data_IF_679679992259
#
_entry.id   IF_679679992259
#
_cell.length_a   1.000
_cell.length_b   1.000
_cell.length_c   1.000
_cell.angle_alpha   90.00
_cell.angle_beta   90.00
_cell.angle_gamma   90.00
#
_symmetry.space_group_name_H-M   'P 1'
#
loop_
_entity.id
_entity.type
_entity.pdbx_description
1 polymer ?
#
# COMPACT_ATOMS: atom_id res chain seq x y z
N UNK A 1 -7.88 -7.73 -14.08
CA UNK A 1 -6.58 -8.25 -14.23
C UNK A 1 -6.43 -9.93 -14.21
N UNK A 2 -6.97 -10.68 -15.15
CA UNK A 2 -7.37 -12.24 -14.92
C UNK A 2 -6.10 -12.89 -14.96
N UNK A 3 -6.02 -13.37 -13.83
CA UNK A 3 -4.58 -14.14 -13.64
C UNK A 3 -5.14 -15.72 -14.64
N UNK A 4 -3.97 -15.92 -15.27
CA UNK A 4 -4.31 -17.40 -15.91
C UNK A 4 -3.66 -18.26 -15.44
N UNK A 5 -4.83 -19.60 -15.75
CA UNK A 5 -4.24 -20.67 -15.00
C UNK A 5 -2.67 -21.34 -15.21
N UNK A 6 -1.97 -20.96 -16.40
CA UNK A 6 -0.75 -20.65 -16.71
C UNK A 6 0.05 -20.45 -15.43
N UNK A 7 -0.44 -19.00 -15.31
CA UNK A 7 0.74 -18.04 -14.24
C UNK A 7 0.69 -19.05 -13.08
N UNK A 8 -0.18 -19.35 -12.60
CA UNK A 8 -0.42 -20.05 -11.41
C UNK A 8 0.86 -21.43 -11.85
N UNK A 9 0.25 -22.41 -12.56
CA UNK A 9 1.53 -23.71 -12.67
C UNK A 9 2.66 -23.57 -12.57
N UNK A 10 3.16 -21.89 -13.47
CA UNK A 10 5.00 -21.55 -13.30
C UNK A 10 5.00 -20.90 -12.03
N UNK A 11 4.57 -20.46 -11.25
CA UNK A 11 4.56 -20.05 -10.15
C UNK A 11 5.02 -21.06 -9.14
N UNK A 12 4.43 -22.15 -9.11
CA UNK A 12 4.44 -23.16 -8.28
C UNK A 12 5.53 -24.37 -8.46
N UNK A 13 6.19 -24.30 -10.43
CA UNK A 13 7.51 -24.68 -10.06
C UNK A 13 8.55 -23.72 -9.42
N UNK A 14 8.58 -22.48 -9.75
CA UNK A 14 9.50 -21.85 -9.23
C UNK A 14 9.77 -21.72 -7.74
N UNK A 15 8.59 -22.30 -6.50
CA UNK A 15 8.70 -22.31 -5.33
C UNK A 15 8.66 -20.86 -5.17
N UNK A 16 8.17 -20.16 -5.40
CA UNK A 16 7.33 -18.28 -5.06
C UNK A 16 6.10 -18.49 -5.03
N UNK A 17 5.59 -18.50 -3.42
CA UNK A 17 4.95 -18.32 -2.51
C UNK A 17 3.92 -17.33 -3.72
N UNK A 18 2.81 -17.35 -4.36
CA UNK A 18 1.62 -16.04 -4.73
C UNK A 18 1.72 -14.93 -3.81
N UNK A 19 1.45 -14.98 -2.40
CA UNK A 19 1.60 -14.43 -1.76
C UNK A 19 2.92 -13.36 -1.72
N UNK A 20 4.18 -13.73 -1.64
CA UNK A 20 5.57 -12.87 -1.62
C UNK A 20 5.41 -11.46 -2.78
N UNK A 21 4.19 -12.65 -4.14
CA UNK A 21 4.29 -11.24 -5.24
C UNK A 21 3.03 -10.23 -4.71
N UNK A 22 2.13 -9.79 -4.14
CA UNK A 22 1.43 -9.32 -3.65
C UNK A 22 1.90 -7.99 -3.14
N UNK A 23 1.48 -6.98 -3.66
CA UNK A 23 1.76 -5.65 -3.28
C UNK A 23 0.95 -5.19 -1.86
N UNK A 24 -0.11 -5.74 -1.77
CA UNK A 24 -0.73 -5.79 -0.64
C UNK A 24 -2.01 -7.13 -0.65
N UNK A 25 -2.82 -7.16 0.50
CA UNK A 25 -3.49 -7.77 1.19
C UNK A 25 -4.47 -7.89 1.72
N UNK A 26 -6.09 -7.81 0.97
CA UNK A 26 -7.52 -7.44 1.61
C UNK A 26 -8.23 -8.85 2.24
N UNK A 27 -8.84 -8.73 3.23
CA UNK A 27 -9.21 -10.37 3.83
C UNK A 27 -10.52 -9.67 4.53
N UNK A 28 -11.38 -10.39 3.86
CA UNK A 28 -13.33 -10.14 4.20
C UNK A 28 -13.29 -11.21 5.49
N UNK A 29 -13.21 -10.83 6.61
CA UNK A 29 -13.90 -11.46 7.86
C UNK A 29 -14.94 -11.29 8.58
N UNK A 30 -16.14 -11.49 7.81
CA UNK A 30 -17.42 -11.41 8.30
C UNK A 30 -17.68 -12.68 9.14
N UNK A 31 -16.93 -13.71 8.40
CA UNK A 31 -17.27 -15.33 8.82
C UNK A 31 -15.77 -15.37 9.39
N UNK A 32 -15.85 -16.19 11.04
CA UNK A 32 -14.48 -17.17 11.28
C UNK A 32 -14.22 -18.38 10.28
N UNK A 33 -13.26 -18.18 9.97
CA UNK A 33 -12.49 -19.13 9.13
C UNK A 33 -10.68 -19.06 9.28
N UNK A 34 -10.35 -20.15 9.13
CA UNK A 34 -8.73 -20.31 9.83
C UNK A 34 -7.78 -19.72 8.82
N UNK A 35 -8.41 -19.74 7.57
CA UNK A 35 -7.54 -19.28 7.00
C UNK A 35 -7.21 -17.62 6.69
N UNK A 36 -8.21 -16.81 7.32
CA UNK A 36 -7.89 -15.48 7.92
C UNK A 36 -6.58 -15.42 8.82
N UNK A 37 -6.85 -16.49 9.64
CA UNK A 37 -5.88 -16.16 11.15
C UNK A 37 -4.34 -16.13 10.37
N UNK A 38 -4.05 -17.13 9.16
CA UNK A 38 -2.81 -17.75 8.76
C UNK A 38 -2.35 -16.08 7.92
N UNK A 39 -3.50 -15.55 6.65
CA UNK A 39 -3.23 -14.88 6.19
C UNK A 39 -3.06 -13.39 6.80
N UNK A 40 -3.36 -13.05 7.72
CA UNK A 40 -3.41 -12.30 8.95
C UNK A 40 -1.59 -12.42 9.03
N UNK A 41 -1.32 -13.64 9.57
CA UNK A 41 -0.30 -13.87 10.67
C UNK A 41 0.77 -13.63 9.64
N UNK A 42 0.99 -14.23 8.09
CA UNK A 42 1.70 -14.25 7.36
C UNK A 42 2.21 -12.44 6.57
N UNK A 43 0.72 -12.00 6.32
CA UNK A 43 0.94 -10.18 6.07
C UNK A 43 1.48 -9.66 6.96
N UNK A 44 0.98 -9.58 8.41
CA UNK A 44 2.35 -9.18 9.59
C UNK A 44 3.69 -9.67 9.48
N UNK A 45 4.31 -10.61 9.24
CA UNK A 45 5.26 -11.31 9.42
C UNK A 45 6.03 -10.88 8.18
N UNK A 46 5.52 -10.28 6.90
CA UNK A 46 6.12 -9.89 5.45
C UNK A 46 6.21 -8.24 5.72
N UNK A 47 5.10 -7.66 6.67
CA UNK A 47 4.91 -6.21 6.89
C UNK A 47 4.46 -5.85 5.87
N UNK A 48 3.44 -6.85 5.07
CA UNK A 48 2.74 -6.90 4.09
C UNK A 48 1.43 -5.34 4.39
N UNK A 49 0.74 -4.50 3.65
CA UNK A 49 -0.37 -3.54 3.76
C UNK A 49 -1.44 -4.90 3.90
N UNK A 50 -2.41 -4.59 4.85
CA UNK A 50 -2.88 -5.24 4.73
C UNK A 50 -4.35 -4.50 5.16
N UNK A 51 -5.86 -4.47 4.99
CA UNK A 51 -6.85 -4.38 4.85
C UNK A 51 -7.68 -5.46 5.50
N UNK A 52 -8.12 -5.42 6.42
CA UNK A 52 -8.96 -6.22 7.31
C UNK A 52 -10.59 -6.02 7.33
N UNK A 53 -11.37 -6.27 6.41
CA UNK A 53 -12.79 -6.14 6.69
C UNK A 53 -13.72 -6.84 7.13
N UNK A 54 -14.82 -6.43 7.89
CA UNK A 54 -15.92 -7.02 8.47
C UNK A 54 -17.03 -6.15 8.38
N UNK A 55 -18.09 -6.87 7.81
CA UNK A 55 -19.50 -6.55 7.67
C UNK A 55 -20.24 -5.76 8.88
N UNK A 56 -20.90 -4.73 9.04
CA UNK A 56 -21.35 -3.77 10.30
C UNK A 56 -22.73 -4.79 10.77
N UNK A 57 -22.64 -5.98 10.23
CA UNK A 57 -23.92 -7.43 10.79
C UNK A 57 -23.22 -7.71 11.85
N UNK A 58 -21.34 -7.52 11.74
CA UNK A 58 -21.50 -9.17 12.06
C UNK A 58 -20.47 -8.82 13.84
N UNK A 59 -20.65 -9.35 14.53
CA UNK A 59 -20.11 -9.72 16.20
C UNK A 59 -19.05 -9.08 16.44
N UNK A 60 -18.81 -7.85 16.64
CA UNK A 60 -17.09 -7.62 17.48
C UNK A 60 -16.32 -8.58 17.67
N UNK A 61 -16.65 -9.38 18.51
CA UNK A 61 -15.73 -10.56 19.08
C UNK A 61 -15.67 -11.78 18.03
N UNK A 62 -16.18 -11.81 16.71
CA UNK A 62 -15.80 -12.69 15.40
C UNK A 62 -15.00 -11.47 14.72
N UNK A 63 -15.40 -9.98 14.87
CA UNK A 63 -13.75 -9.65 14.12
C UNK A 63 -12.68 -9.40 14.62
N UNK A 64 -12.37 -9.40 15.87
CA UNK A 64 -11.30 -8.80 16.52
C UNK A 64 -11.16 -10.30 17.73
N UNK A 65 -11.30 -11.77 16.74
CA UNK A 65 -10.67 -12.71 17.25
C UNK A 65 -9.53 -13.06 17.21
N UNK A 66 -8.23 -12.55 16.13
CA UNK A 66 -7.19 -12.24 15.91
C UNK A 66 -6.78 -11.07 16.19
N UNK A 67 -6.76 -9.89 16.47
CA UNK A 67 -6.36 -9.01 16.68
C UNK A 67 -7.53 -8.22 17.98
N UNK A 68 -6.56 -7.66 18.49
CA UNK A 68 -7.02 -6.74 19.62
C UNK A 68 -6.36 -5.04 19.54
N UNK A 69 -7.08 -3.76 19.53
CA UNK A 69 -7.35 -3.11 18.76
C UNK A 69 -5.21 -1.92 19.48
N UNK A 70 -4.95 -2.69 20.47
CA UNK A 70 -4.16 -2.30 21.52
C UNK A 70 -2.38 -2.68 20.93
N UNK A 71 -2.70 -3.82 19.79
CA UNK A 71 -1.01 -4.26 19.13
C UNK A 71 -1.22 -4.48 17.40
N UNK A 72 -2.50 -3.69 16.86
CA UNK A 72 -2.50 -4.11 15.63
C UNK A 72 -1.41 -2.73 14.71
N UNK A 73 -0.21 -2.96 14.05
CA UNK A 73 0.70 -2.74 13.47
C UNK A 73 -0.09 -1.50 12.55
N UNK A 74 0.64 -0.32 12.00
CA UNK A 74 0.10 0.46 11.42
C UNK A 74 -0.14 0.41 10.22
N UNK A 75 0.62 -0.78 9.40
CA UNK A 75 0.11 -1.10 8.38
C UNK A 75 -1.07 -1.85 7.91
N UNK A 76 -1.60 -2.30 9.22
CA UNK A 76 -2.53 -3.45 9.04
C UNK A 76 -4.16 -2.47 9.15
N UNK A 77 -5.53 -2.11 8.58
CA UNK A 77 -6.03 -1.08 8.51
C UNK A 77 -7.52 -1.90 9.02
N UNK A 78 -7.77 -1.65 9.84
CA UNK A 78 -9.11 -2.35 10.26
C UNK A 78 -10.59 -1.38 9.92
N UNK A 79 -11.31 -1.47 9.17
CA UNK A 79 -12.69 -1.23 8.44
C UNK A 79 -14.27 -1.86 8.99
N UNK A 80 -14.83 -1.50 9.33
CA UNK A 80 -16.33 -2.22 9.23
C UNK A 80 -17.07 -1.38 7.61
N UNK A 81 -17.59 -2.17 6.88
CA UNK A 81 -18.21 -2.10 5.94
C UNK A 81 -19.26 -2.48 6.03
N UNK A 82 -20.49 -2.08 4.73
CA UNK A 82 -21.80 -2.66 4.75
C UNK A 82 -21.75 -2.45 3.11
N UNK A 83 -22.67 -2.59 1.95
CA UNK A 83 -22.58 -3.03 0.69
C UNK A 83 -22.83 -1.63 0.30
N UNK A 84 -22.91 -0.82 1.00
CA UNK A 84 -23.12 0.68 -0.18
C UNK A 84 -21.90 1.23 0.00
N UNK A 85 -20.55 0.88 1.13
CA UNK A 85 -19.13 2.06 1.28
C UNK A 85 -18.04 0.88 1.24
N UNK A 86 -18.36 -0.59 0.79
CA UNK A 86 -17.21 -1.51 0.38
C UNK A 86 -16.27 -0.92 -0.86
N UNK A 87 -17.04 -0.24 -1.57
CA UNK A 87 -16.24 0.52 -2.61
C UNK A 87 -15.48 1.13 -2.83
N UNK A 88 -15.91 2.73 -1.62
CA UNK A 88 -15.09 3.35 -1.26
C UNK A 88 -13.97 3.16 -0.16
N UNK A 89 -14.29 2.19 0.68
CA UNK A 89 -13.84 1.49 1.58
C UNK A 89 -11.92 0.84 1.11
N UNK A 90 -12.18 0.12 -0.34
CA UNK A 90 -11.27 -0.34 -0.93
C UNK A 90 -10.65 0.55 -1.23
N UNK A 91 -11.37 1.83 -2.37
CA UNK A 91 -10.39 2.60 -3.03
C UNK A 91 -9.87 3.22 -2.83
N UNK A 92 -10.39 3.67 -1.17
CA UNK A 92 -9.66 4.87 -0.29
C UNK A 92 -8.09 4.33 0.36
N UNK A 93 -8.52 2.60 0.72
CA UNK A 93 -7.35 2.03 0.96
C UNK A 93 -5.82 2.04 0.07
N UNK A 94 -6.45 1.51 -1.58
CA UNK A 94 -5.37 1.24 -2.41
C UNK A 94 -5.15 2.93 -2.60
N UNK A 95 -6.19 3.68 -2.49
CA UNK A 95 -5.08 5.23 -2.60
C UNK A 95 -4.55 5.24 -1.49
N UNK A 96 -4.80 5.20 -0.10
CA UNK A 96 -3.33 5.54 0.91
C UNK A 96 -2.27 4.65 0.39
N UNK A 97 -2.21 3.07 -0.20
CA UNK A 97 -0.65 2.73 -0.21
C UNK A 97 -0.37 3.29 -1.77
N UNK A 98 -0.95 3.72 -2.56
CA UNK A 98 -0.49 4.65 -4.04
C UNK A 98 0.64 6.15 -3.80
N UNK A 99 -0.68 6.45 -2.52
CA UNK A 99 -0.19 7.92 -2.19
C UNK A 99 1.17 7.89 -1.08
N UNK A 100 1.46 6.75 -0.98
CA UNK A 100 2.93 6.70 -0.20
C UNK A 100 2.84 6.94 1.38
N UNK A 101 1.68 7.24 1.88
CA UNK A 101 1.29 7.46 3.10
C UNK A 101 1.06 6.73 3.89
N UNK A 102 0.13 5.46 3.57
CA UNK A 102 0.57 3.91 4.47
C UNK A 102 1.64 3.08 4.48
N UNK A 103 2.20 3.06 3.67
CA UNK A 103 3.37 2.33 3.57
C UNK A 103 4.23 3.28 2.37
N UNK A 104 5.52 3.51 3.33
CA UNK A 104 7.07 4.12 2.43
C UNK A 104 6.80 3.09 1.61
N UNK A 105 6.64 3.14 0.37
CA UNK A 105 7.20 2.69 -0.59
C UNK A 105 8.49 3.18 -0.90
N UNK A 106 9.40 2.33 -0.66
CA UNK A 106 10.49 2.19 -0.56
C UNK A 106 10.98 2.49 -1.93
N UNK A 107 11.65 3.55 -2.82
CA UNK A 107 11.70 3.71 -3.94
C UNK A 107 12.16 2.91 -4.90
N UNK A 108 11.59 2.27 -5.62
CA UNK A 108 11.86 0.77 -6.01
C UNK A 108 12.42 0.81 -7.33
N UNK A 109 12.06 2.09 -8.19
CA UNK A 109 12.21 1.87 -9.83
C UNK A 109 13.77 3.44 -9.51
N UNK A 110 14.84 3.18 -9.90
CA UNK A 110 16.03 3.87 -10.10
C UNK A 110 16.25 4.45 -11.49
N UNK A 111 15.70 6.24 -12.02
CA UNK A 111 16.16 6.65 -12.66
C UNK A 111 17.15 7.40 -12.53
N UNK A 112 18.06 7.96 -13.66
CA UNK A 112 19.14 8.65 -13.20
C UNK A 112 19.46 10.17 -14.57
N UNK A 113 19.21 11.29 -13.56
CA UNK A 113 19.11 12.44 -14.34
C UNK A 113 20.27 13.07 -14.48
N UNK A 114 20.49 13.59 -15.74
CA UNK A 114 22.16 14.32 -16.06
C UNK A 114 21.04 15.97 -15.73
N UNK A 115 22.00 16.48 -14.92
CA UNK A 115 21.62 17.88 -14.73
C UNK A 115 22.19 19.24 -15.11
N UNK A 116 21.95 20.54 -15.46
CA UNK A 116 23.19 21.35 -15.12
C UNK A 116 23.89 21.86 -14.21
N UNK A 117 25.12 22.52 -14.16
CA UNK A 117 25.62 23.34 -12.55
C UNK A 117 24.53 24.54 -12.34
N UNK A 118 23.86 24.89 -12.97
CA UNK A 118 22.61 25.79 -12.24
C UNK A 118 22.03 25.28 -11.59
N UNK A 119 21.40 24.07 -12.08
CA UNK A 119 20.15 23.50 -10.70
C UNK A 119 21.09 22.96 -10.02
N UNK A 120 22.18 22.13 -9.95
CA UNK A 120 22.77 21.37 -8.93
C UNK A 120 22.97 22.85 -7.89
N UNK A 121 23.51 23.62 -8.30
CA UNK A 121 23.19 24.64 -6.88
C UNK A 121 22.26 25.26 -6.43
N UNK A 122 21.23 25.56 -7.25
CA UNK A 122 19.70 25.51 -6.23
C UNK A 122 19.28 24.40 -6.02
N UNK A 123 19.17 23.13 -6.12
CA UNK A 123 19.11 22.11 -5.68
C UNK A 123 19.70 22.17 -4.23
N UNK A 124 21.26 22.37 -4.50
CA UNK A 124 22.05 22.41 -3.12
C UNK A 124 21.56 23.31 -2.02
N UNK A 125 21.44 24.91 -2.77
CA UNK A 125 20.95 26.00 -1.90
C UNK A 125 19.63 25.56 -1.20
N UNK A 126 18.80 24.90 -1.95
CA UNK A 126 17.44 24.36 -1.96
C UNK A 126 17.24 23.74 -0.57
N UNK A 127 17.87 22.53 -0.45
CA UNK A 127 18.32 21.30 0.16
C UNK A 127 18.93 21.53 1.58
N UNK A 128 19.83 22.22 1.30
CA UNK A 128 20.62 22.71 2.56
C UNK A 128 19.54 23.97 3.53
N UNK A 129 18.51 24.87 3.36
CA UNK A 129 17.75 25.54 3.61
C UNK A 129 16.65 24.24 3.95
N UNK A 130 16.13 23.45 3.65
CA UNK A 130 14.94 22.35 4.01
C UNK A 130 15.38 21.56 4.97
N UNK A 131 16.86 21.18 5.00
CA UNK A 131 17.21 20.15 5.88
C UNK A 131 17.00 18.54 5.58
N UNK A 132 17.25 18.60 3.90
CA UNK A 132 16.79 17.48 3.35
C UNK A 132 17.82 17.22 2.33
N UNK A 133 17.79 15.98 1.62
CA UNK A 133 18.98 15.68 0.64
C UNK A 133 18.01 16.45 -0.15
N UNK A 134 18.78 16.15 -1.81
CA UNK A 134 18.42 16.91 -3.12
C UNK A 134 17.64 15.81 -3.51
N UNK A 135 17.58 14.71 -3.08
CA UNK A 135 16.91 13.30 -4.10
C UNK A 135 15.44 13.72 -3.07
N UNK A 136 15.48 13.71 -1.62
CA UNK A 136 14.23 14.30 -1.02
C UNK A 136 13.58 15.33 -1.59
N UNK A 137 13.94 16.44 -2.00
CA UNK A 137 13.53 17.69 -2.33
C UNK A 137 13.28 17.89 -3.94
N UNK A 138 13.60 16.80 -4.51
CA UNK A 138 12.93 16.46 -6.06
C UNK A 138 11.73 15.39 -6.16
N UNK A 139 11.64 14.48 -4.73
CA UNK A 139 10.71 13.61 -4.80
C UNK A 139 9.51 14.43 -4.06
N UNK A 140 9.33 15.75 -2.92
CA UNK A 140 8.24 16.34 -2.80
C UNK A 140 7.96 17.54 -3.81
N UNK A 141 8.78 17.81 -4.41
CA UNK A 141 8.57 18.49 -5.85
C UNK A 141 7.55 18.10 -6.69
N UNK A 142 8.02 16.85 -6.95
CA UNK A 142 7.44 15.86 -7.68
C UNK A 142 6.09 15.39 -7.55
N UNK A 143 6.10 14.93 -5.93
CA UNK A 143 4.74 14.72 -5.54
C UNK A 143 3.14 16.15 -5.63
N UNK A 144 3.89 17.34 -5.23
CA UNK A 144 3.26 18.17 -5.22
C UNK A 144 2.97 18.46 -6.85
N UNK A 145 3.83 18.24 -7.90
CA UNK A 145 3.42 18.22 -9.53
C UNK A 145 1.88 17.62 -9.74
N UNK A 146 2.44 16.21 -9.19
CA UNK A 146 0.99 15.28 -9.47
C UNK A 146 0.07 15.78 -8.72
N UNK A 147 0.27 16.02 -7.48
CA UNK A 147 -1.09 16.46 -7.34
C UNK A 147 -1.76 17.67 -7.52
N UNK A 148 -1.54 18.29 -8.84
CA UNK A 148 -1.75 19.14 -9.17
C UNK A 148 -2.15 19.02 -10.57
N UNK A 149 -1.81 17.99 -11.03
CA UNK A 149 -1.69 18.20 -12.77
C UNK A 149 -3.48 16.96 -12.36
N UNK A 150 -4.29 17.82 -13.11
CA UNK A 150 -5.49 17.60 -13.71
C UNK A 150 -5.38 16.35 -14.66
N UNK A 151 -4.95 16.39 -15.40
CA UNK A 151 -4.54 15.70 -16.69
C UNK A 151 -4.22 14.39 -15.83
N UNK A 152 -3.41 14.27 -15.46
CA UNK A 152 -2.58 12.74 -15.41
C UNK A 152 -3.61 12.15 -13.83
N UNK A 153 -4.71 13.30 -13.17
CA UNK A 153 -5.14 12.49 -12.19
C UNK A 153 -6.33 11.80 -13.04
N UNK A 154 -6.95 12.41 -13.88
CA UNK A 154 -7.82 11.33 -14.76
C UNK A 154 -7.34 10.70 -15.49
N UNK A 155 -6.29 9.77 -15.41
CA UNK A 155 -6.31 8.92 -16.31
C UNK A 155 -5.49 7.73 -15.19
N UNK A 156 -5.44 8.08 -13.94
CA UNK A 156 -5.23 7.57 -12.74
C UNK A 156 -6.58 6.80 -12.45
#
# INVERSE_FOLDING_TARGET
>A
MDFKKEDLERMNESGEILLDKMDCIIIEASKPDQEIGYLLAYAISQKKPLLYLYHKSTPEKVAFGYLTKKNTPDFVKMKMYSAKDLDEVIHGFIHELESGRGLKEKPSIKFTLRITPQIERYLQWKSNRHKQTKADYLRELLEELIGKDEEFRKKL
#
